data_IF_608458469755
#
_entry.id   IF_608458469755
#
_cell.length_a   1.000
_cell.length_b   1.000
_cell.length_c   1.000
_cell.angle_alpha   90.00
_cell.angle_beta   90.00
_cell.angle_gamma   90.00
#
_symmetry.space_group_name_H-M   'P 1'
#
loop_
_entity.id
_entity.type
_entity.pdbx_description
1 polymer ?
#
# COMPACT_ATOMS: atom_id res chain seq x y z
N UNK A 1 1.11 -6.56 4.86
CA UNK A 1 0.89 -5.29 3.83
C UNK A 1 -0.56 -5.32 3.41
N UNK A 2 -1.53 -4.44 3.98
CA UNK A 2 -2.83 -4.60 3.59
C UNK A 2 -2.82 -3.18 2.85
N UNK A 3 -3.57 -3.25 1.44
CA UNK A 3 -3.78 -2.51 0.40
C UNK A 3 -5.09 -2.54 -0.04
N UNK A 4 -5.94 -1.35 0.08
CA UNK A 4 -7.50 -1.18 -0.17
C UNK A 4 -7.51 -0.04 -1.13
N UNK A 5 -8.90 0.38 -1.02
CA UNK A 5 -9.23 1.73 -2.05
C UNK A 5 -10.41 2.58 -1.77
N UNK A 6 -9.90 4.03 -1.94
CA UNK A 6 -10.59 4.89 -1.26
C UNK A 6 -12.21 4.87 -1.03
N UNK A 7 -12.27 4.46 -2.48
CA UNK A 7 -14.08 4.34 -2.65
C UNK A 7 -14.67 3.13 -3.14
N UNK A 8 -13.98 1.86 -2.45
CA UNK A 8 -14.43 0.81 -2.36
C UNK A 8 -15.80 1.10 -0.97
N UNK A 9 -16.67 0.28 -1.07
CA UNK A 9 -18.06 0.42 -0.25
C UNK A 9 -17.45 -0.35 1.03
N UNK A 10 -16.14 -1.05 1.06
CA UNK A 10 -15.77 -1.49 2.25
C UNK A 10 -14.54 -1.45 2.48
N UNK A 11 -13.85 -0.17 2.11
CA UNK A 11 -12.87 0.13 2.40
C UNK A 11 -12.19 0.43 4.08
N UNK A 12 -13.91 1.03 4.94
CA UNK A 12 -13.52 0.51 6.59
C UNK A 12 -12.68 -0.69 6.79
N UNK A 13 -13.12 -2.03 6.10
CA UNK A 13 -13.09 -3.01 7.01
C UNK A 13 -11.02 -3.17 6.96
N UNK A 14 -10.91 -2.32 5.63
CA UNK A 14 -9.27 -2.35 5.12
C UNK A 14 -8.60 -1.92 6.85
N UNK A 15 -9.06 -0.59 6.38
CA UNK A 15 -8.28 0.60 7.73
C UNK A 15 -8.50 -0.51 9.53
N UNK A 16 -9.95 -0.77 9.51
CA UNK A 16 -10.24 -1.48 10.59
C UNK A 16 -8.99 -2.56 11.09
N UNK A 17 -9.16 -2.98 10.18
CA UNK A 17 -8.18 -4.79 10.15
C UNK A 17 -6.96 -4.41 10.44
N UNK A 18 -6.18 -3.36 9.64
CA UNK A 18 -5.07 -2.87 9.83
C UNK A 18 -4.82 -2.66 11.50
N UNK A 19 -6.19 -1.45 11.59
CA UNK A 19 -5.85 -0.99 13.71
C UNK A 19 -5.52 -2.41 14.43
N UNK A 20 -6.28 -3.28 13.87
CA UNK A 20 -5.83 -4.47 14.78
C UNK A 20 -4.65 -5.19 14.98
N UNK A 21 -3.96 -5.40 13.70
CA UNK A 21 -2.67 -6.05 13.79
C UNK A 21 -2.10 -5.83 15.18
N UNK A 22 -1.33 -6.61 15.32
CA UNK A 22 -0.78 -6.71 16.34
C UNK A 22 0.74 -5.62 16.36
N UNK A 23 1.14 -5.19 17.56
CA UNK A 23 2.21 -3.87 17.88
C UNK A 23 3.37 -4.32 17.46
N UNK A 24 3.59 -5.50 17.32
CA UNK A 24 5.15 -6.06 17.71
C UNK A 24 5.44 -6.87 16.03
N UNK A 25 4.44 -6.93 15.05
CA UNK A 25 4.41 -6.97 13.50
C UNK A 25 4.97 -5.84 12.92
N UNK A 26 5.83 -6.26 11.77
CA UNK A 26 6.02 -5.02 10.90
C UNK A 26 4.84 -5.43 9.95
N UNK A 27 4.31 -3.98 9.42
CA UNK A 27 2.89 -3.50 9.43
C UNK A 27 2.86 -2.48 8.29
N UNK A 28 2.35 -2.58 7.22
CA UNK A 28 1.99 -1.44 6.20
C UNK A 28 0.08 -1.20 5.54
N UNK A 29 -0.16 -0.38 5.61
CA UNK A 29 -1.45 0.41 5.03
C UNK A 29 -1.10 1.12 3.87
N UNK A 30 -1.74 0.80 2.67
CA UNK A 30 -1.26 1.51 2.03
C UNK A 30 -3.14 1.98 1.33
N UNK A 31 -3.83 3.01 1.34
CA UNK A 31 -5.31 3.18 0.70
C UNK A 31 -5.15 4.16 -0.86
N UNK A 32 -5.67 3.86 -1.91
CA UNK A 32 -5.56 4.24 -3.07
C UNK A 32 -6.37 5.28 -3.26
N UNK A 33 -5.97 6.34 -3.19
CA UNK A 33 -6.78 7.68 -3.80
C UNK A 33 -7.25 7.19 -4.81
N UNK A 34 -8.92 7.68 -4.82
CA UNK A 34 -9.58 7.73 -5.81
C UNK A 34 -9.76 6.07 -6.36
N UNK A 35 -9.48 4.93 -6.09
CA UNK A 35 -9.37 3.54 -6.71
C UNK A 35 -10.92 3.10 -6.22
N UNK A 36 -11.58 2.32 -6.66
CA UNK A 36 -12.73 1.30 -6.70
C UNK A 36 -12.06 0.00 -6.63
N UNK A 37 -13.49 -1.10 -5.75
CA UNK A 37 -13.01 -2.21 -5.97
C UNK A 37 -12.67 -2.70 -7.00
N UNK A 38 -12.99 -2.14 -8.16
CA UNK A 38 -13.03 -3.28 -9.60
C UNK A 38 -11.90 -2.91 -10.07
N UNK A 39 -11.03 -1.71 -9.77
CA UNK A 39 -9.53 -1.41 -10.41
C UNK A 39 -9.01 -2.61 -10.25
N UNK A 40 -8.73 -3.08 -9.64
CA UNK A 40 -8.12 -5.04 -9.57
C UNK A 40 -8.04 -5.49 -10.17
N UNK A 41 -9.52 -5.45 -11.36
CA UNK A 41 -9.86 -6.50 -11.99
C UNK A 41 -9.46 -6.61 -13.33
N UNK A 42 -9.15 -7.53 -14.12
CA UNK A 42 -9.60 -7.38 -15.69
C UNK A 42 -8.91 -6.26 -16.59
N UNK A 43 -9.21 -5.20 -17.12
CA UNK A 43 -8.93 -4.05 -17.57
C UNK A 43 -9.24 -2.66 -16.81
N UNK A 44 -9.34 -3.20 -15.34
CA UNK A 44 -9.35 -1.86 -15.26
C UNK A 44 -7.80 -1.07 -15.06
N UNK A 45 -7.99 0.40 -13.50
CA UNK A 45 -7.02 1.04 -13.39
C UNK A 45 -5.68 0.34 -14.02
N UNK A 46 -4.35 0.19 -14.90
CA UNK A 46 -3.48 0.09 -15.23
C UNK A 46 -2.45 0.60 -14.62
N UNK A 47 -2.30 1.56 -14.03
CA UNK A 47 -1.25 2.56 -13.69
C UNK A 47 -1.53 2.31 -11.99
N UNK A 48 -2.45 2.47 -11.69
CA UNK A 48 -3.11 1.93 -9.87
C UNK A 48 -2.59 0.29 -9.72
N UNK A 49 -2.79 -0.80 -10.93
CA UNK A 49 -2.31 -1.98 -10.85
C UNK A 49 -0.95 -1.98 -10.58
N UNK A 50 -0.22 -0.82 -11.64
CA UNK A 50 1.22 -1.28 -11.36
C UNK A 50 2.11 -0.39 -10.39
N UNK A 51 0.81 0.19 -9.47
CA UNK A 51 1.41 1.02 -8.04
C UNK A 51 1.30 -0.36 -7.17
N UNK A 52 0.12 -0.89 -7.35
CA UNK A 52 0.04 -1.96 -5.98
C UNK A 52 1.28 -3.12 -6.32
N UNK A 53 1.23 -3.46 -7.80
CA UNK A 53 2.89 -4.10 -7.79
C UNK A 53 4.04 -4.02 -7.25
N UNK A 54 4.48 -2.50 -7.59
CA UNK A 54 5.66 -1.85 -6.48
C UNK A 54 5.13 -1.97 -5.40
N UNK A 55 4.20 -2.23 -4.22
CA UNK A 55 4.52 -1.77 -2.74
C UNK A 55 4.46 -3.53 -2.68
N UNK A 56 3.52 -4.54 -3.33
CA UNK A 56 3.79 -6.06 -3.15
C UNK A 56 5.24 -5.78 -2.99
N UNK A 57 5.79 -5.85 -4.18
CA UNK A 57 7.21 -6.42 -4.54
C UNK A 57 8.53 -5.86 -3.64
N UNK A 58 8.36 -4.43 -2.98
CA UNK A 58 8.91 -3.96 -2.18
C UNK A 58 8.74 -5.09 -0.97
N UNK A 59 7.61 -4.57 -0.09
CA UNK A 59 7.53 -5.71 0.88
C UNK A 59 8.00 -6.93 0.93
N UNK A 60 7.81 -7.56 -0.09
CA UNK A 60 8.14 -9.39 -0.02
C UNK A 60 9.63 -8.70 -0.71
N UNK A 61 10.41 -8.20 -0.67
CA UNK A 61 12.26 -7.92 -1.23
C UNK A 61 12.21 -7.76 0.59
N UNK A 62 11.53 -6.62 1.02
CA UNK A 62 12.27 -6.30 2.39
C UNK A 62 12.37 -7.72 3.05
N UNK A 63 11.14 -8.17 2.84
CA UNK A 63 10.63 -9.57 4.48
C UNK A 63 11.47 -10.57 3.48
N UNK A 64 11.63 -11.39 2.36
CA UNK A 64 11.72 -12.18 1.85
C UNK A 64 13.78 -12.33 1.68
N UNK A 65 14.15 -11.41 1.37
CA UNK A 65 14.99 -11.00 0.86
C UNK A 65 16.33 -10.49 2.10
N UNK A 66 15.69 -9.53 2.82
CA UNK A 66 16.18 -8.59 3.86
C UNK A 66 17.02 -7.46 2.72
N UNK A 67 16.48 -7.44 1.58
CA UNK A 67 16.74 -6.10 0.79
C UNK A 67 16.14 -4.60 1.60
N UNK A 68 16.91 -4.20 2.45
CA UNK A 68 16.17 -2.97 3.45
C UNK A 68 16.76 -1.60 1.79
N UNK A 69 17.14 -1.63 1.14
CA UNK A 69 16.99 -0.98 0.47
C UNK A 69 15.37 -0.41 -0.15
N UNK A 70 14.27 -1.78 -0.10
CA UNK A 70 13.16 -1.56 -0.82
C UNK A 70 12.10 -0.57 0.42
N UNK A 71 12.71 -0.43 1.45
CA UNK A 71 12.29 0.59 2.74
C UNK A 71 11.92 1.84 2.00
N UNK A 72 12.59 1.91 1.11
CA UNK A 72 13.08 3.74 0.20
C UNK A 72 11.05 3.97 -0.04
N UNK A 73 10.55 2.50 0.09
CA UNK A 73 8.72 2.46 -0.56
C UNK A 73 7.68 3.06 0.40
N UNK A 74 8.66 2.67 1.13
CA UNK A 74 7.81 3.22 2.65
C UNK A 74 7.64 3.89 3.24
N UNK A 75 9.22 4.62 3.29
CA UNK A 75 9.68 5.97 4.63
C UNK A 75 10.53 6.59 3.89
N UNK A 76 10.99 6.23 2.59
CA UNK A 76 12.20 7.13 1.51
C UNK A 76 11.50 7.86 0.73
N UNK A 77 12.18 8.05 -0.09
CA UNK A 77 12.98 9.21 -1.50
C UNK A 77 11.70 8.50 -1.93
N UNK A 78 11.23 7.25 -2.43
CA UNK A 78 10.49 7.11 -3.78
C UNK A 78 8.82 6.91 -2.90
N UNK A 79 8.84 6.78 -1.49
CA UNK A 79 7.08 7.02 -1.28
C UNK A 79 7.21 8.36 -0.93
N UNK A 80 8.28 9.40 -0.61
CA UNK A 80 7.83 11.08 -0.74
C UNK A 80 7.33 11.08 -2.11
N UNK A 81 7.84 10.71 -3.48
CA UNK A 81 7.51 11.15 -4.58
C UNK A 81 6.17 10.22 -4.73
N UNK A 82 5.62 8.91 -4.03
CA UNK A 82 4.20 8.69 -4.71
C UNK A 82 3.52 9.44 -3.73
N UNK A 83 3.58 9.78 -3.04
CA UNK A 83 2.87 10.69 -1.52
C UNK A 83 2.38 12.37 -2.77
N UNK A 84 3.69 12.94 -3.06
CA UNK A 84 3.63 13.95 -3.77
C UNK A 84 2.67 13.69 -5.21
N UNK A 85 2.72 12.50 -5.95
CA UNK A 85 2.10 12.37 -7.17
C UNK A 85 0.45 11.97 -6.83
N UNK A 86 0.34 11.59 -5.19
CA UNK A 86 -1.34 11.75 -4.87
C UNK A 86 -1.98 10.52 -4.97
N UNK A 87 -1.06 9.67 -5.16
CA UNK A 87 -1.40 8.28 -4.84
C UNK A 87 -2.17 7.55 -4.06
N UNK A 88 -2.03 7.86 -2.94
CA UNK A 88 -2.52 7.92 -1.24
C UNK A 88 -3.28 8.35 -0.93
N UNK A 89 -4.94 7.97 -0.47
CA UNK A 89 -5.46 8.33 0.61
C UNK A 89 -4.93 8.51 2.28
N UNK A 90 -4.54 7.49 2.25
CA UNK A 90 -3.74 6.92 3.73
C UNK A 90 -2.93 5.63 3.43
N UNK A 91 -1.98 6.57 4.19
CA UNK A 91 -0.68 5.24 4.09
C UNK A 91 -0.27 5.68 5.82
N UNK A 92 0.51 4.29 5.85
CA UNK A 92 1.10 3.84 7.34
C UNK A 92 2.67 2.63 7.03
N UNK A 93 3.46 2.92 7.73
CA UNK A 93 3.96 1.99 7.80
C UNK A 93 4.95 1.77 9.23
N UNK A 94 4.64 0.73 9.91
CA UNK A 94 5.34 0.10 11.49
C UNK A 94 6.07 -0.60 11.03
N UNK A 95 7.81 -0.14 11.22
CA UNK A 95 8.22 -1.71 11.88
C UNK A 95 8.72 -2.34 12.91
#
# INVERSE_FOLDING_TARGET
MMLGSEEDELAYYTEDFYAQLPSNIERGLAMFAGASHYDWFGSGNQDEKAEFRTLVTAFLEVQLKDDDSAYSYFEGAEHDEHVADGWFSAFDYQK
#
